data_IF_133491062007
#
_entry.id   IF_133491062007
#
_cell.length_a   1.000
_cell.length_b   1.000
_cell.length_c   1.000
_cell.angle_alpha   90.00
_cell.angle_beta   90.00
_cell.angle_gamma   90.00
#
_symmetry.space_group_name_H-M   'P 1'
#
loop_
_entity.id
_entity.type
_entity.pdbx_description
1 polymer ?
#
# COMPACT_ATOMS: atom_id res chain seq x y z
N UNK A 1 18.94 30.00 -3.93
CA UNK A 1 17.65 29.55 -3.22
C UNK A 1 17.09 28.43 -2.23
N UNK A 2 16.65 28.98 -1.58
CA UNK A 2 16.10 27.80 -0.33
C UNK A 2 15.48 27.35 -0.87
N UNK A 3 15.48 25.44 -1.57
CA UNK A 3 14.47 25.23 -1.89
C UNK A 3 13.26 24.63 -1.19
N UNK A 4 12.24 25.76 -2.07
CA UNK A 4 10.74 24.85 -1.04
C UNK A 4 10.23 23.75 -0.88
N UNK A 5 10.17 23.37 0.71
CA UNK A 5 9.68 21.82 0.82
C UNK A 5 8.77 21.56 -0.26
N UNK A 6 8.48 20.19 -0.91
CA UNK A 6 7.21 20.14 -1.75
C UNK A 6 6.34 20.01 -0.31
N UNK A 7 4.84 20.02 -1.53
CA UNK A 7 3.77 19.36 -0.32
C UNK A 7 3.94 18.17 -0.52
N UNK A 8 4.43 16.79 -1.16
CA UNK A 8 4.77 15.38 -0.66
C UNK A 8 5.61 15.06 0.19
N UNK A 9 6.21 15.95 0.39
CA UNK A 9 7.86 15.83 1.33
C UNK A 9 6.72 16.27 2.72
N UNK A 10 6.26 17.06 2.58
CA UNK A 10 5.11 17.70 4.32
C UNK A 10 4.18 16.54 4.37
N UNK A 11 3.57 15.91 3.66
CA UNK A 11 2.72 14.95 3.40
C UNK A 11 3.25 13.30 4.07
N UNK A 12 4.53 13.26 3.97
CA UNK A 12 5.72 12.27 4.32
C UNK A 12 5.91 12.74 5.52
N UNK A 13 6.57 13.87 5.95
CA UNK A 13 7.04 14.06 7.48
C UNK A 13 5.69 13.92 8.17
N UNK A 14 4.15 14.46 7.69
CA UNK A 14 3.29 13.85 8.69
C UNK A 14 2.44 12.38 8.98
N UNK A 15 3.37 11.41 8.77
CA UNK A 15 2.80 10.17 8.15
C UNK A 15 3.03 9.48 9.86
N UNK A 16 3.58 9.81 10.89
CA UNK A 16 4.11 9.25 12.35
C UNK A 16 2.74 9.77 12.91
N UNK A 17 2.76 11.03 12.69
CA UNK A 17 1.45 12.10 13.51
C UNK A 17 0.01 11.56 12.71
N UNK A 18 -0.14 11.56 11.44
CA UNK A 18 -1.14 10.59 11.07
C UNK A 18 -1.37 9.30 11.54
N UNK A 19 -0.92 8.53 11.69
CA UNK A 19 -1.00 7.14 12.25
C UNK A 19 -1.77 7.26 13.66
N UNK A 20 -0.55 8.44 14.31
CA UNK A 20 -0.95 8.31 15.96
C UNK A 20 -2.51 8.74 15.59
N UNK A 21 -2.76 10.16 15.20
CA UNK A 21 -4.30 10.28 14.90
C UNK A 21 -5.27 9.19 14.80
N UNK A 22 -4.72 8.05 13.61
CA UNK A 22 -5.57 7.27 13.66
C UNK A 22 -5.79 6.21 15.04
N UNK A 23 -4.64 5.78 15.13
CA UNK A 23 -5.37 4.94 16.36
C UNK A 23 -6.02 6.03 17.79
N UNK A 24 -5.52 7.10 17.96
CA UNK A 24 -6.59 7.60 19.14
C UNK A 24 -7.90 7.93 18.78
N UNK A 25 -8.30 8.25 17.49
CA UNK A 25 -9.63 8.54 16.80
C UNK A 25 -10.55 7.04 16.10
N UNK A 26 -9.87 6.15 16.15
CA UNK A 26 -10.20 4.93 15.03
C UNK A 26 -10.56 4.17 15.65
N UNK A 27 -10.90 3.93 16.99
CA UNK A 27 -10.70 2.46 17.65
C UNK A 27 -11.87 2.27 17.90
N UNK A 28 -12.85 3.22 18.36
CA UNK A 28 -14.08 2.80 18.35
C UNK A 28 -14.96 1.74 17.45
N UNK A 29 -15.23 3.08 15.83
CA UNK A 29 -15.61 2.07 14.54
C UNK A 29 -14.48 0.99 14.26
N UNK A 30 -13.43 0.90 13.98
CA UNK A 30 -12.45 -0.19 14.09
C UNK A 30 -12.62 -1.62 14.80
N UNK A 31 -13.41 -1.74 16.44
CA UNK A 31 -14.07 -2.23 17.12
C UNK A 31 -15.18 -2.87 16.98
N UNK A 32 -16.32 -1.61 16.63
CA UNK A 32 -17.64 -1.86 15.84
C UNK A 32 -17.42 -2.91 14.78
N UNK A 33 -16.19 -2.15 13.73
CA UNK A 33 -16.35 -3.34 12.59
C UNK A 33 -15.62 -4.52 12.74
N UNK A 34 -14.96 -4.98 13.41
CA UNK A 34 -14.55 -6.10 13.97
C UNK A 34 -15.71 -6.71 14.17
N UNK A 35 -16.58 -6.12 15.16
CA UNK A 35 -17.78 -6.99 16.14
C UNK A 35 -18.52 -7.54 14.89
N UNK A 36 -18.97 -6.57 13.98
CA UNK A 36 -20.14 -7.09 12.83
C UNK A 36 -19.49 -8.17 12.16
N UNK A 37 -18.38 -7.83 11.62
CA UNK A 37 -17.72 -8.92 11.08
C UNK A 37 -17.65 -10.23 11.74
N UNK A 38 -17.44 -9.98 12.99
CA UNK A 38 -17.34 -11.60 14.15
C UNK A 38 -19.15 -12.34 13.97
N UNK A 39 -19.98 -11.43 14.03
CA UNK A 39 -21.43 -11.97 13.85
C UNK A 39 -21.84 -11.96 12.51
N UNK A 40 -20.94 -11.43 11.41
CA UNK A 40 -21.44 -11.76 9.76
C UNK A 40 -20.57 -12.87 9.93
N UNK A 41 -19.75 -13.50 10.12
CA UNK A 41 -18.58 -14.83 10.03
C UNK A 41 -18.46 -14.99 8.86
N UNK A 42 -18.07 -14.29 8.02
CA UNK A 42 -18.25 -14.25 5.85
C UNK A 42 -17.24 -15.88 5.69
N UNK A 43 -17.88 -16.26 4.74
CA UNK A 43 -17.61 -17.56 4.42
C UNK A 43 -16.10 -16.68 3.44
N UNK A 44 -15.95 -15.65 2.54
CA UNK A 44 -14.87 -15.23 1.77
C UNK A 44 -15.24 -13.66 1.95
N UNK A 45 -14.38 -13.15 1.33
CA UNK A 45 -13.92 -11.72 1.78
C UNK A 45 -13.81 -10.92 0.09
N UNK A 46 -14.48 -9.63 -0.24
CA UNK A 46 -14.28 -9.36 -1.74
C UNK A 46 -13.33 -7.73 -1.08
N UNK A 47 -12.77 -7.33 -2.29
CA UNK A 47 -11.87 -5.89 -1.87
C UNK A 47 -12.61 -5.28 -3.62
N UNK A 48 -12.46 -3.82 -2.78
CA UNK A 48 -12.70 -3.01 -4.10
C UNK A 48 -11.74 -1.53 -3.93
N UNK A 49 -11.07 -1.21 -4.74
CA UNK A 49 -10.52 0.18 -4.53
C UNK A 49 -9.87 0.43 -6.29
N UNK A 50 -9.03 1.54 -6.30
CA UNK A 50 -8.07 1.94 -6.86
C UNK A 50 -6.90 2.37 -7.52
N UNK A 51 -5.55 2.77 -7.57
CA UNK A 51 -4.54 3.05 -7.70
C UNK A 51 -4.33 2.73 -6.80
N UNK A 52 -3.70 3.76 -5.70
CA UNK A 52 -2.70 3.59 -4.32
C UNK A 52 -3.61 2.65 -3.58
N UNK A 53 -5.15 2.89 -2.95
CA UNK A 53 -6.05 2.09 -2.46
C UNK A 53 -6.25 0.59 -2.75
N UNK A 54 -5.81 0.29 -4.09
CA UNK A 54 -6.17 -1.08 -4.72
C UNK A 54 -4.85 -1.72 -4.03
N UNK A 55 -3.75 -1.20 -3.62
CA UNK A 55 -2.11 -1.38 -3.37
C UNK A 55 -2.48 -1.88 -1.64
N UNK A 56 -3.25 -0.97 -1.19
CA UNK A 56 -3.46 -1.35 0.27
C UNK A 56 -4.63 -2.58 0.55
N UNK A 57 -5.30 -2.28 -0.37
CA UNK A 57 -6.54 -3.57 -0.78
C UNK A 57 -5.45 -4.54 -1.06
N UNK A 58 -4.42 -5.01 -1.54
CA UNK A 58 -3.61 -6.29 -1.70
C UNK A 58 -2.96 -6.51 -0.81
N UNK A 59 -2.34 -5.46 0.17
CA UNK A 59 -2.09 -5.60 1.69
C UNK A 59 -3.04 -6.35 2.33
N UNK A 60 -4.67 -5.83 2.37
CA UNK A 60 -5.50 -6.59 3.11
C UNK A 60 -5.45 -8.19 2.73
N UNK A 61 -5.60 -8.41 1.48
CA UNK A 61 -5.72 -9.64 1.13
C UNK A 61 -4.76 -11.07 1.68
N UNK A 62 -3.55 -10.03 1.15
CA UNK A 62 -2.54 -11.10 1.86
C UNK A 62 -2.31 -11.40 3.38
N UNK A 63 -3.03 -10.01 4.30
CA UNK A 63 -3.15 -10.27 5.62
C UNK A 63 -4.09 -10.79 6.02
N UNK A 64 -5.28 -11.19 5.63
CA UNK A 64 -6.54 -11.71 5.42
C UNK A 64 -6.41 -13.08 5.36
N UNK A 65 -5.29 -13.66 4.10
CA UNK A 65 -5.21 -15.06 3.88
C UNK A 65 -4.40 -15.53 4.92
N UNK A 66 -3.26 -15.14 5.74
CA UNK A 66 -2.00 -14.98 6.58
C UNK A 66 -3.17 -15.36 7.25
N UNK A 67 -3.86 -14.84 8.22
CA UNK A 67 -4.20 -14.40 9.51
C UNK A 67 -5.77 -15.00 10.07
N UNK A 68 -6.56 -15.06 8.55
CA UNK A 68 -7.77 -15.44 9.01
C UNK A 68 -7.78 -16.73 8.14
N UNK A 69 -7.13 -17.46 7.39
CA UNK A 69 -7.69 -18.45 6.30
C UNK A 69 -8.29 -18.19 5.65
N UNK A 70 -9.02 -16.88 5.35
CA UNK A 70 -10.03 -15.98 4.41
C UNK A 70 -10.09 -15.42 3.36
N UNK A 71 -9.74 -16.28 1.79
CA UNK A 71 -9.53 -15.62 0.82
C UNK A 71 -10.37 -14.20 0.30
N UNK A 72 -10.11 -13.54 -0.17
CA UNK A 72 -9.97 -12.22 -0.52
C UNK A 72 -10.06 -11.98 -2.13
N UNK A 73 -11.73 -11.83 -2.96
CA UNK A 73 -11.31 -11.75 -4.40
C UNK A 73 -11.65 -10.30 -4.54
N UNK A 74 -10.64 -10.08 -5.45
CA UNK A 74 -10.41 -8.46 -5.86
C UNK A 74 -11.34 -8.33 -6.86
N UNK A 75 -12.52 -7.49 -6.91
CA UNK A 75 -13.41 -7.11 -7.75
C UNK A 75 -13.30 -6.27 -8.83
N UNK A 76 -13.28 -6.00 -10.16
CA UNK A 76 -13.64 -4.77 -10.62
C UNK A 76 -15.03 -4.17 -11.02
N UNK A 77 -14.56 -2.68 -10.38
CA UNK A 77 -15.76 -1.93 -10.30
C UNK A 77 -16.65 -2.02 -11.55
N UNK A 78 -15.81 -2.20 -12.50
CA UNK A 78 -17.01 -2.23 -13.63
C UNK A 78 -18.07 -3.10 -14.39
N UNK A 79 -17.61 -4.36 -13.48
CA UNK A 79 -19.13 -5.20 -13.07
C UNK A 79 -20.23 -4.05 -13.13
N UNK A 80 -20.14 -3.92 -11.85
CA UNK A 80 -21.38 -2.68 -11.51
C UNK A 80 -21.42 -1.44 -12.31
N UNK A 81 -20.66 -0.94 -12.21
CA UNK A 81 -20.35 0.49 -12.75
C UNK A 81 -20.69 0.43 -14.45
N UNK A 82 -20.35 -0.36 -15.10
CA UNK A 82 -20.85 -0.47 -16.50
C UNK A 82 -21.30 -1.62 -17.06
N UNK A 83 -21.18 -2.77 -16.94
CA UNK A 83 -21.80 -3.89 -17.24
C UNK A 83 -23.13 -4.34 -16.49
N UNK A 84 -23.60 -3.28 -15.67
CA UNK A 84 -24.48 -3.14 -14.66
C UNK A 84 -24.82 -4.52 -14.35
N UNK A 85 -23.97 -5.57 -13.90
CA UNK A 85 -24.32 -6.80 -13.26
C UNK A 85 -23.91 -6.55 -11.57
N UNK A 86 -24.68 -7.19 -11.04
CA UNK A 86 -25.33 -8.08 -9.89
C UNK A 86 -24.05 -9.33 -9.15
N UNK A 87 -22.75 -9.09 -8.65
CA UNK A 87 -22.22 -10.39 -8.08
C UNK A 87 -22.85 -10.80 -7.24
N UNK A 88 -23.11 -12.56 -7.19
CA UNK A 88 -23.38 -13.13 -5.74
C UNK A 88 -22.52 -13.07 -4.14
N UNK A 89 -23.02 -11.94 -3.53
CA UNK A 89 -22.25 -12.43 -2.53
C UNK A 89 -22.38 -12.53 -1.40
N UNK A 90 -23.51 -13.15 -1.16
CA UNK A 90 -24.14 -13.50 0.10
C UNK A 90 -23.42 -14.20 1.02
N UNK A 91 -23.38 -13.99 2.48
CA UNK A 91 -22.66 -14.85 3.39
C UNK A 91 -20.86 -14.09 2.98
N UNK A 92 -20.76 -13.04 2.35
CA UNK A 92 -19.83 -12.67 2.49
C UNK A 92 -19.52 -10.80 3.28
N UNK A 93 -18.17 -10.55 3.23
CA UNK A 93 -18.06 -9.23 3.62
C UNK A 93 -16.90 -8.60 2.08
N UNK A 94 -17.83 -7.23 2.35
CA UNK A 94 -17.12 -6.29 0.81
C UNK A 94 -16.48 -5.69 1.93
N UNK A 95 -14.98 -4.80 1.43
CA UNK A 95 -14.18 -3.79 1.94
C UNK A 95 -13.78 -3.33 0.57
N UNK A 96 -13.77 -1.84 0.94
CA UNK A 96 -13.83 -0.95 -0.05
C UNK A 96 -12.85 0.43 0.36
N UNK A 97 -11.87 0.80 -0.14
CA UNK A 97 -10.71 1.69 0.01
C UNK A 97 -10.78 2.68 -0.25
N UNK A 98 -11.07 3.68 -0.07
CA UNK A 98 -10.81 4.97 -1.04
C UNK A 98 -10.77 6.45 -0.57
N UNK A 99 -9.93 6.98 -0.85
CA UNK A 99 -9.48 8.34 -0.27
C UNK A 99 -10.41 9.34 0.43
N UNK A 100 -10.89 9.57 -1.45
CA UNK A 100 -11.96 10.24 -1.31
C UNK A 100 -13.46 9.92 -1.02
N UNK A 101 -13.65 8.67 -1.39
CA UNK A 101 -15.06 8.17 -0.89
C UNK A 101 -16.16 8.06 -1.94
N UNK A 102 -15.20 9.15 -3.13
CA UNK A 102 -16.11 9.83 -4.11
C UNK A 102 -16.07 9.11 -5.58
N UNK A 103 -15.44 8.07 -5.97
CA UNK A 103 -15.56 7.10 -7.09
C UNK A 103 -16.38 7.08 -7.38
N UNK A 104 -17.39 7.03 -8.49
CA UNK A 104 -18.33 7.04 -8.74
C UNK A 104 -18.82 5.05 -8.73
N UNK A 105 -17.63 4.76 -9.68
CA UNK A 105 -17.60 3.02 -10.03
C UNK A 105 -17.37 2.33 -8.46
N UNK A 106 -16.67 2.61 -7.96
CA UNK A 106 -16.38 2.09 -6.11
C UNK A 106 -17.26 2.58 -5.29
N UNK A 107 -18.36 3.54 -5.17
CA UNK A 107 -19.33 3.60 -4.64
C UNK A 107 -20.54 2.48 -5.49
N UNK A 108 -20.88 2.53 -6.74
CA UNK A 108 -22.17 1.66 -7.41
C UNK A 108 -21.47 0.01 -7.08
N UNK A 109 -20.49 -0.19 -6.81
CA UNK A 109 -20.30 -1.39 -6.67
C UNK A 109 -20.17 -2.08 -5.19
N UNK A 110 -20.17 -1.33 -4.24
CA UNK A 110 -20.18 -1.02 -2.39
C UNK A 110 -21.95 -1.08 -2.51
N UNK A 111 -22.17 -0.25 -3.46
CA UNK A 111 -24.09 -0.32 -3.59
C UNK A 111 -24.55 -1.70 -4.03
N UNK A 112 -24.03 -2.22 -4.94
CA UNK A 112 -24.30 -3.29 -5.60
C UNK A 112 -23.99 -4.81 -4.44
N UNK A 113 -22.65 -4.62 -3.67
CA UNK A 113 -22.61 -5.40 -3.17
C UNK A 113 -23.36 -5.48 -1.56
N UNK A 114 -23.75 -4.28 -0.79
CA UNK A 114 -24.60 -4.46 0.06
C UNK A 114 -25.88 -4.95 -0.51
N UNK A 115 -26.60 -4.50 -1.79
CA UNK A 115 -28.03 -5.04 -2.24
C UNK A 115 -28.02 -6.56 -2.27
N UNK A 116 -26.84 -7.38 -2.57
CA UNK A 116 -26.36 -8.72 -2.80
C UNK A 116 -25.93 -9.30 -1.58
N UNK A 117 -26.45 -8.76 -0.08
CA UNK A 117 -25.99 -9.52 0.96
C UNK A 117 -25.39 -9.52 1.62
N UNK A 118 -23.89 -8.77 1.03
CA UNK A 118 -22.29 -8.18 1.65
C UNK A 118 -22.43 -7.07 2.78
N UNK A 119 -21.88 -7.50 3.71
CA UNK A 119 -21.82 -6.65 5.34
C UNK A 119 -20.03 -6.02 4.67
N UNK A 120 -20.58 -4.57 4.62
CA UNK A 120 -19.48 -3.19 3.77
C UNK A 120 -19.08 -2.78 4.80
N UNK A 121 -17.49 -2.16 4.72
CA UNK A 121 -16.54 -2.01 5.72
C UNK A 121 -15.87 -1.25 4.78
N UNK A 122 -15.74 0.24 4.68
CA UNK A 122 -15.43 1.45 3.77
C UNK A 122 -14.08 1.71 5.06
N UNK A 123 -13.00 2.06 4.14
CA UNK A 123 -11.99 2.59 4.65
C UNK A 123 -11.76 4.14 3.96
N UNK A 124 -12.29 5.41 4.28
CA UNK A 124 -12.01 6.40 3.51
C UNK A 124 -11.25 7.91 4.58
N UNK A 125 -10.91 8.86 4.01
CA UNK A 125 -10.22 9.89 4.32
C UNK A 125 -11.77 11.02 4.78
N UNK A 126 -13.11 10.83 4.05
CA UNK A 126 -13.97 11.65 4.32
C UNK A 126 -15.29 11.48 4.71
N UNK A 127 -15.25 10.89 5.96
CA UNK A 127 -16.20 10.57 6.80
C UNK A 127 -18.12 10.79 6.01
N UNK A 128 -17.89 12.37 5.22
CA UNK A 128 -19.06 12.35 5.03
C UNK A 128 -19.15 12.23 3.38
N UNK A 129 -18.57 11.34 2.90
CA UNK A 129 -18.62 11.08 1.21
C UNK A 129 -20.24 10.21 1.24
N UNK A 130 -19.96 10.02 0.03
CA UNK A 130 -20.73 8.98 -0.42
C UNK A 130 -21.44 7.81 -0.27
N UNK A 131 -19.48 6.99 -0.23
CA UNK A 131 -19.10 5.65 -0.01
C UNK A 131 -19.51 5.40 1.57
N UNK A 132 -19.13 6.53 2.65
CA UNK A 132 -19.24 6.05 3.66
C UNK A 132 -20.30 6.16 4.19
N UNK A 133 -21.71 6.67 3.65
CA UNK A 133 -23.34 6.82 4.06
C UNK A 133 -23.51 5.99 3.56
N UNK A 134 -22.83 4.61 2.59
CA UNK A 134 -23.87 4.19 2.17
C UNK A 134 -23.44 2.85 2.69
N UNK A 135 -21.89 2.17 2.82
CA UNK A 135 -21.32 1.44 3.58
C UNK A 135 -21.78 1.34 5.12
N UNK A 136 -21.91 -0.35 5.50
CA UNK A 136 -22.24 -0.75 7.21
C UNK A 136 -21.57 0.21 8.38
N UNK A 137 -20.48 -0.32 8.17
CA UNK A 137 -19.15 0.52 8.44
C UNK A 137 -18.45 1.36 8.07
N UNK A 138 -18.07 2.51 8.08
CA UNK A 138 -17.36 3.79 8.21
C UNK A 138 -16.46 3.40 8.51
N UNK A 139 -14.78 3.81 8.26
CA UNK A 139 -13.73 3.59 9.01
C UNK A 139 -12.82 5.22 8.13
N UNK A 140 -12.72 6.01 9.60
CA UNK A 140 -12.19 6.98 8.82
C UNK A 140 -10.62 6.85 8.98
N UNK A 141 -9.87 6.86 7.86
CA UNK A 141 -8.47 7.15 7.93
C UNK A 141 -7.62 8.04 8.90
N UNK A 142 -8.16 9.09 9.26
CA UNK A 142 -7.31 10.45 10.13
C UNK A 142 -6.28 10.71 9.87
N UNK A 143 -5.80 10.76 8.79
CA UNK A 143 -4.70 11.13 8.07
C UNK A 143 -4.86 13.06 7.38
N UNK A 144 -6.04 13.59 8.19
CA UNK A 144 -5.62 14.87 7.68
C UNK A 144 -5.68 15.51 6.43
N UNK A 145 -6.11 16.70 5.73
CA UNK A 145 -5.89 16.75 4.23
C UNK A 145 -4.19 16.22 3.71
N UNK A 146 -4.99 15.72 2.34
CA UNK A 146 -3.33 14.90 1.58
C UNK A 146 -3.78 15.90 0.04
N UNK A 147 -2.62 17.11 -0.50
CA UNK A 147 -2.81 17.71 -1.38
C UNK A 147 -2.26 17.38 -2.63
N UNK A 148 -1.24 16.40 -2.13
CA UNK A 148 -0.27 16.05 -3.59
C UNK A 148 -1.33 14.82 -4.09
N UNK A 149 -1.20 14.82 -5.28
CA UNK A 149 -1.36 14.37 -6.30
C UNK A 149 -1.20 12.90 -5.86
N UNK A 150 0.11 12.79 -5.96
CA UNK A 150 0.70 11.11 -5.22
C UNK A 150 0.52 10.82 -4.03
N UNK A 151 -0.79 10.07 -3.37
CA UNK A 151 -0.69 9.36 -1.98
C UNK A 151 0.58 8.91 -1.50
N UNK A 152 0.27 9.26 0.18
CA UNK A 152 1.85 9.16 0.66
C UNK A 152 0.93 8.64 2.12
N UNK A 153 1.21 9.60 3.24
CA UNK A 153 0.38 9.43 4.21
C UNK A 153 -1.36 8.88 4.25
N UNK A 154 -2.09 9.01 3.08
CA UNK A 154 -3.67 8.10 3.42
C UNK A 154 -3.37 6.66 2.76
N UNK A 155 -2.56 6.50 2.30
CA UNK A 155 -1.62 4.97 2.12
C UNK A 155 -1.11 4.04 3.24
N UNK A 156 -0.31 5.19 3.72
CA UNK A 156 0.03 4.11 4.96
C UNK A 156 -0.98 4.13 6.01
N UNK A 157 -1.72 4.96 6.45
CA UNK A 157 -3.26 4.58 7.25
C UNK A 157 -4.18 3.91 6.87
N UNK A 158 -4.00 4.09 5.56
CA UNK A 158 -5.03 2.40 4.85
C UNK A 158 -4.35 1.20 5.47
N UNK A 159 -3.40 1.23 4.89
CA UNK A 159 -2.95 -0.12 5.35
C UNK A 159 -2.36 -0.35 6.95
N UNK A 160 -2.42 0.85 7.82
CA UNK A 160 -2.68 0.63 9.20
C UNK A 160 -3.97 0.37 9.49
N UNK A 161 -5.02 0.96 8.67
CA UNK A 161 -6.18 0.68 9.04
C UNK A 161 -6.77 -0.78 9.21
N UNK A 162 -6.42 -1.15 7.59
CA UNK A 162 -7.52 -2.62 7.40
C UNK A 162 -6.12 -3.69 7.99
N UNK A 163 -5.01 -3.40 8.79
CA UNK A 163 -4.59 -4.53 9.77
C UNK A 163 -5.05 -4.18 10.94
N UNK A 164 -5.10 -3.12 11.23
CA UNK A 164 -5.97 -3.18 12.74
C UNK A 164 -7.51 -3.62 13.16
N UNK A 165 -8.19 -3.33 11.84
CA UNK A 165 -9.16 -4.36 11.85
C UNK A 165 -9.05 -5.97 11.60
N UNK A 166 -7.97 -6.33 10.91
CA UNK A 166 -7.87 -7.74 11.43
C UNK A 166 -7.61 -8.60 12.72
N UNK A 167 -6.68 -7.27 12.85
CA UNK A 167 -5.91 -7.41 14.42
C UNK A 167 -7.24 -7.58 15.67
N UNK A 168 -7.82 -6.50 15.34
CA UNK A 168 -9.31 -6.80 16.29
C UNK A 168 -10.36 -7.62 16.00
N UNK A 169 -10.86 -8.27 14.60
CA UNK A 169 -11.15 -9.58 14.56
C UNK A 169 -10.78 -10.28 15.04
N UNK A 170 -9.55 -10.89 14.97
CA UNK A 170 -8.75 -11.95 15.61
C UNK A 170 -8.50 -12.15 16.88
N UNK A 171 -8.72 -10.56 17.74
CA UNK A 171 -8.46 -10.63 19.06
C UNK A 171 -6.63 -11.07 19.15
N UNK A 172 -5.85 -10.59 17.94
CA UNK A 172 -4.04 -10.94 18.47
C UNK A 172 -4.04 -9.64 18.72
N UNK A 173 -3.59 -10.34 20.07
CA UNK A 173 -2.90 -9.19 21.38
C UNK A 173 -1.13 -9.05 20.92
N UNK A 174 -0.63 -9.75 20.15
CA UNK A 174 0.63 -9.27 19.80
C UNK A 174 0.51 -8.44 18.21
N UNK A 175 0.00 -8.54 17.32
CA UNK A 175 -0.46 -8.00 15.97
C UNK A 175 -0.80 -6.21 16.54
N UNK A 176 -1.84 -6.28 17.87
CA UNK A 176 -2.45 -4.86 18.32
C UNK A 176 -1.23 -4.08 18.92
N UNK A 177 -0.37 -4.71 19.47
CA UNK A 177 0.94 -4.49 20.38
C UNK A 177 1.82 -3.35 19.15
N UNK A 178 2.09 -4.43 17.83
CA UNK A 178 2.84 -3.93 16.70
C UNK A 178 2.50 -2.80 15.94
N UNK A 179 1.08 -2.86 15.93
CA UNK A 179 0.51 -1.50 15.31
C UNK A 179 0.39 -0.32 16.35
N UNK A 180 0.51 -0.38 17.35
CA UNK A 180 0.53 0.90 18.58
C UNK A 180 2.08 1.40 18.17
N UNK A 181 3.10 0.47 18.39
CA UNK A 181 4.34 0.65 18.74
C UNK A 181 4.59 1.59 16.87
N UNK A 182 4.37 1.66 15.83
CA UNK A 182 3.78 2.13 14.79
C UNK A 182 4.28 3.33 14.40
N UNK A 183 3.77 4.54 15.16
CA UNK A 183 3.88 5.83 15.32
C UNK A 183 5.58 6.38 15.65
N UNK A 184 5.86 5.46 16.36
CA UNK A 184 7.69 5.92 16.58
C UNK A 184 8.02 5.28 15.73
N UNK A 185 8.16 4.10 15.22
CA UNK A 185 9.01 3.23 14.40
C UNK A 185 8.88 4.41 12.57
N UNK A 186 7.70 4.66 12.40
CA UNK A 186 7.67 5.37 11.52
C UNK A 186 8.36 6.85 11.30
N UNK A 187 8.66 7.54 13.03
CA UNK A 187 9.35 8.57 12.82
C UNK A 187 10.63 8.68 12.52
N UNK A 188 11.23 7.42 12.51
CA UNK A 188 12.46 6.68 12.26
C UNK A 188 12.79 6.26 10.55
N UNK A 189 11.33 5.99 9.65
CA UNK A 189 11.70 5.73 8.95
C UNK A 189 10.97 7.06 7.81
N UNK A 190 10.45 7.84 7.74
CA UNK A 190 10.56 8.97 7.12
C UNK A 190 11.90 10.10 7.15
N UNK A 191 12.75 9.36 8.03
CA UNK A 191 13.92 10.10 8.14
C UNK A 191 15.36 9.12 7.43
N UNK A 192 14.75 7.94 7.04
CA UNK A 192 15.83 7.04 6.30
C UNK A 192 15.66 7.62 4.49
N UNK A 193 16.47 7.48 4.46
CA UNK A 193 16.77 7.87 2.75
C UNK A 193 18.05 7.31 2.42
N UNK A 194 17.24 6.60 1.15
CA UNK A 194 18.56 5.72 0.33
C UNK A 194 19.29 6.39 -1.32
N UNK A 195 20.44 6.96 -0.93
CA UNK A 195 21.10 7.58 -2.47
C UNK A 195 21.94 6.88 -3.19
N UNK A 196 22.14 5.64 -2.77
CA UNK A 196 22.25 5.01 -3.72
C UNK A 196 21.32 4.15 -4.88
N UNK A 197 20.11 3.88 -4.28
CA UNK A 197 19.15 3.55 -5.11
C UNK A 197 18.52 4.95 -6.24
N UNK A 198 18.49 6.04 -5.04
CA UNK A 198 17.78 7.14 -5.57
C UNK A 198 19.32 7.62 -6.91
N UNK A 199 20.27 7.06 -6.80
CA UNK A 199 21.15 7.44 -7.99
C UNK A 199 21.14 6.21 -9.22
N UNK A 200 20.93 5.36 -8.88
CA UNK A 200 20.78 4.26 -9.60
C UNK A 200 19.82 4.66 -10.81
N UNK A 201 19.03 4.81 -10.00
CA UNK A 201 17.32 5.52 -10.92
C UNK A 201 17.52 6.32 -12.00
N UNK A 202 18.61 6.99 -11.39
CA UNK A 202 18.43 8.56 -11.98
C UNK A 202 19.09 8.77 -13.53
N UNK A 203 18.53 9.09 -14.59
CA UNK A 203 18.72 8.85 -15.79
C UNK A 203 18.30 7.31 -16.20
N UNK A 204 17.68 6.51 -15.79
CA UNK A 204 17.33 5.30 -16.35
C UNK A 204 15.66 5.67 -16.91
N UNK A 205 15.64 4.76 -17.71
CA UNK A 205 13.82 4.79 -18.46
C UNK A 205 12.79 3.52 -17.93
N UNK A 206 13.77 2.62 -17.07
CA UNK A 206 13.37 1.38 -16.77
C UNK A 206 13.26 1.12 -15.42
N UNK A 207 12.30 0.08 -14.69
CA UNK A 207 13.10 -0.18 -13.57
C UNK A 207 12.26 -1.39 -13.03
N UNK A 208 12.78 -2.42 -12.46
CA UNK A 208 11.47 -3.05 -11.59
C UNK A 208 11.43 -3.62 -9.80
N UNK A 209 10.37 -2.91 -9.51
CA UNK A 209 10.05 -3.52 -7.81
C UNK A 209 9.52 -4.76 -7.65
N UNK A 210 10.61 -5.69 -6.44
CA UNK A 210 10.51 -6.79 -6.13
C UNK A 210 9.46 -6.50 -4.90
N UNK A 211 8.28 -7.92 -4.54
CA UNK A 211 8.12 -8.01 -2.93
C UNK A 211 7.67 -9.62 -3.27
N UNK A 212 7.16 -9.68 -2.24
CA UNK A 212 6.76 -11.23 -1.88
C UNK A 212 5.72 -11.47 -0.70
N UNK A 213 4.44 -12.13 -0.98
CA UNK A 213 3.27 -12.02 0.01
C UNK A 213 3.00 -10.33 0.57
N UNK A 214 2.98 -9.85 1.81
CA UNK A 214 2.68 -9.07 1.83
C UNK A 214 3.01 -7.56 1.71
N UNK A 215 4.28 -7.72 1.11
CA UNK A 215 5.64 -6.80 0.50
C UNK A 215 5.09 -6.76 -1.04
N UNK A 216 4.50 -7.44 -1.57
CA UNK A 216 3.98 -7.04 -2.65
C UNK A 216 2.93 -5.76 -3.10
N UNK A 217 2.38 -5.81 -2.12
CA UNK A 217 1.34 -4.70 -2.17
C UNK A 217 2.24 -3.17 -1.88
N UNK A 218 3.18 -3.05 -1.23
CA UNK A 218 4.14 -2.27 -1.15
C UNK A 218 5.32 -2.00 -2.40
N UNK A 219 5.33 -2.69 -2.93
CA UNK A 219 6.17 -2.83 -4.41
C UNK A 219 5.38 -2.57 -5.76
N UNK A 220 4.15 -3.13 -5.89
CA UNK A 220 3.00 -2.45 -6.51
C UNK A 220 2.92 -0.52 -6.55
N UNK A 221 2.70 -0.59 -5.34
CA UNK A 221 2.72 1.19 -4.55
C UNK A 221 4.13 1.46 -4.72
N UNK A 222 5.26 1.44 -4.76
CA UNK A 222 6.67 1.82 -5.05
C UNK A 222 6.33 2.17 -6.70
N UNK A 223 6.16 1.26 -7.24
CA UNK A 223 6.11 1.44 -8.86
C UNK A 223 5.55 2.23 -9.36
N UNK A 224 4.05 2.29 -9.15
CA UNK A 224 2.91 3.28 -9.00
C UNK A 224 3.48 4.98 -8.68
N UNK A 225 4.57 4.93 -7.92
CA UNK A 225 5.01 6.74 -7.37
C UNK A 225 6.24 6.28 -8.70
N UNK A 226 7.15 5.90 -8.73
CA UNK A 226 8.08 6.24 -10.00
C UNK A 226 7.66 6.53 -11.00
N UNK A 227 6.23 6.12 -11.31
CA UNK A 227 5.71 5.99 -12.65
C UNK A 227 5.12 7.72 -12.72
N UNK A 228 4.63 7.93 -11.22
CA UNK A 228 4.04 8.99 -11.17
C UNK A 228 4.79 10.24 -11.03
N UNK A 229 5.60 10.20 -9.66
CA UNK A 229 6.65 11.29 -9.57
C UNK A 229 7.71 11.63 -9.87
N UNK A 230 8.01 10.29 -10.62
CA UNK A 230 9.55 10.28 -11.45
C UNK A 230 9.45 10.05 -12.76
N UNK A 231 8.13 9.75 -13.41
CA UNK A 231 7.85 9.73 -14.63
C UNK A 231 8.41 8.27 -15.33
N UNK A 232 8.98 7.78 -14.27
CA UNK A 232 10.03 6.33 -14.85
C UNK A 232 9.11 5.51 -14.90
N UNK A 233 9.36 3.98 -16.69
CA UNK A 233 8.46 2.92 -16.30
C UNK A 233 8.80 2.18 -15.42
N UNK A 234 8.11 1.99 -14.44
CA UNK A 234 8.20 0.97 -13.09
C UNK A 234 6.89 -0.34 -13.35
N UNK A 235 8.10 -1.48 -13.32
CA UNK A 235 6.75 -2.65 -13.00
C UNK A 235 7.39 -3.68 -11.44
N UNK A 236 5.90 -4.24 -11.45
CA UNK A 236 6.33 -4.20 -9.55
C UNK A 236 6.24 -6.07 -9.86
N UNK A 237 6.69 -7.05 -9.62
CA UNK A 237 6.43 -8.37 -9.76
C UNK A 237 6.65 -9.16 -8.28
N UNK A 238 5.93 -10.26 -8.26
CA UNK A 238 6.35 -11.16 -7.04
C UNK A 238 7.46 -11.55 -7.80
N UNK A 239 8.71 -11.76 -6.37
CA UNK A 239 9.78 -12.29 -6.59
C UNK A 239 10.13 -13.53 -7.24
N UNK A 240 9.01 -14.46 -6.96
CA UNK A 240 8.91 -15.47 -8.09
C UNK A 240 8.51 -15.51 -9.72
N UNK A 241 7.50 -14.34 -9.58
CA UNK A 241 6.97 -13.97 -10.86
C UNK A 241 8.11 -13.56 -11.81
N UNK A 242 8.80 -12.75 -11.62
CA UNK A 242 9.78 -11.94 -11.86
C UNK A 242 11.29 -12.72 -12.89
N UNK A 243 11.03 -14.42 -12.37
CA UNK A 243 11.55 -15.35 -13.03
C UNK A 243 10.90 -15.86 -14.05
N UNK A 244 9.96 -15.50 -14.24
CA UNK A 244 8.78 -16.13 -15.60
C UNK A 244 8.81 -15.33 -16.54
N UNK A 245 9.41 -14.93 -17.39
CA UNK A 245 9.77 -13.95 -18.82
C UNK A 245 10.47 -12.43 -17.89
N UNK A 246 10.18 -11.62 -17.10
CA UNK A 246 10.27 -10.14 -16.77
C UNK A 246 11.96 -10.39 -16.81
N UNK A 247 12.69 -10.97 -16.38
CA UNK A 247 14.23 -11.71 -16.37
C UNK A 247 14.60 -10.93 -17.34
N UNK A 248 13.99 -11.43 -18.72
CA UNK A 248 15.17 -11.25 -19.95
C UNK A 248 15.36 -9.92 -20.13
N UNK A 249 14.38 -8.97 -19.41
CA UNK A 249 14.31 -7.70 -19.57
C UNK A 249 15.97 -6.86 -18.65
N UNK A 250 16.43 -7.92 -17.46
CA UNK A 250 17.35 -7.63 -16.67
C UNK A 250 18.56 -7.71 -17.77
N UNK A 251 19.48 -6.45 -17.94
CA UNK A 251 20.91 -5.88 -18.73
C UNK A 251 21.72 -5.76 -17.34
N UNK A 252 22.99 -5.34 -17.84
CA UNK A 252 24.10 -4.83 -16.97
C UNK A 252 23.65 -3.79 -16.51
N UNK A 253 23.20 -3.01 -15.09
CA UNK A 253 23.14 -2.18 -14.49
C UNK A 253 21.27 -1.83 -14.30
N UNK A 254 20.94 -3.04 -14.65
CA UNK A 254 19.36 -2.42 -14.75
C UNK A 254 19.06 -2.26 -13.11
N UNK A 255 18.10 -1.46 -12.67
CA UNK A 255 18.04 -1.25 -11.49
C UNK A 255 16.49 -1.75 -10.77
N UNK A 256 16.52 -2.76 -9.76
CA UNK A 256 15.71 -3.16 -9.40
C UNK A 256 16.03 -3.24 -7.44
N UNK A 257 14.28 -2.73 -6.91
CA UNK A 257 14.18 -2.19 -5.52
C UNK A 257 13.63 -3.37 -5.25
N UNK A 258 14.07 -4.44 -4.22
CA UNK A 258 13.38 -5.41 -3.57
C UNK A 258 12.71 -5.01 -2.04
N UNK A 259 11.63 -5.27 -1.89
CA UNK A 259 10.88 -5.08 -0.31
C UNK A 259 10.96 -6.16 0.21
N UNK A 260 11.53 -6.07 0.95
CA UNK A 260 11.82 -7.59 1.98
C UNK A 260 11.65 -7.19 3.60
N UNK A 261 10.34 -7.87 3.88
CA UNK A 261 9.74 -7.78 5.21
C UNK A 261 10.54 -8.66 6.00
N UNK A 262 11.03 -8.71 7.61
CA UNK A 262 11.11 -9.96 8.14
C UNK A 262 10.21 -11.08 9.01
N UNK A 263 9.61 -11.57 7.34
CA UNK A 263 8.35 -12.96 7.78
C UNK A 263 9.31 -14.23 6.82
N UNK A 264 8.29 -15.13 6.06
CA UNK A 264 8.72 -16.42 5.84
C UNK A 264 9.29 -16.28 4.52
N UNK A 265 8.86 -14.98 3.93
CA UNK A 265 9.46 -14.78 2.40
C UNK A 265 10.94 -14.12 2.25
N UNK A 266 11.59 -13.41 3.17
CA UNK A 266 12.42 -12.93 2.99
C UNK A 266 14.04 -13.58 2.49
N UNK A 267 13.73 -14.51 3.11
CA UNK A 267 14.95 -15.47 2.55
C UNK A 267 15.32 -16.04 0.52
N UNK A 268 13.69 -16.25 0.57
CA UNK A 268 13.07 -16.69 -0.99
C UNK A 268 13.84 -15.41 -1.74
N UNK A 269 12.89 -13.91 -1.05
CA UNK A 269 13.21 -12.80 -2.41
C UNK A 269 14.58 -12.76 -1.95
N UNK A 270 15.13 -12.38 -0.99
CA UNK A 270 17.16 -12.49 -1.33
C UNK A 270 17.42 -12.78 -1.86
N UNK A 271 17.16 -14.19 -1.75
CA UNK A 271 17.83 -15.16 -2.94
C UNK A 271 17.83 -14.94 -4.45
N UNK A 272 16.73 -14.36 -4.94
CA UNK A 272 16.79 -13.62 -6.11
C UNK A 272 17.00 -12.39 -6.49
N UNK A 273 16.85 -11.84 -5.65
CA UNK A 273 17.95 -10.40 -5.21
C UNK A 273 19.36 -10.68 -5.80
N UNK A 274 19.66 -11.53 -4.84
CA UNK A 274 21.54 -11.89 -5.09
C UNK A 274 21.39 -12.41 -6.39
N UNK A 275 20.52 -13.46 -6.90
CA UNK A 275 21.13 -14.40 -8.10
C UNK A 275 20.72 -12.98 -9.40
N UNK A 276 19.89 -11.67 -8.97
CA UNK A 276 19.68 -10.87 -10.27
C UNK A 276 21.03 -9.62 -10.72
N UNK A 277 21.84 -9.75 -9.09
CA UNK A 277 22.87 -9.22 -8.57
C UNK A 277 23.99 -9.61 -9.44
N UNK A 278 23.76 -11.01 -9.46
CA UNK A 278 25.10 -11.68 -9.90
C UNK A 278 24.87 -11.75 -11.36
N UNK A 279 23.42 -11.65 -12.08
CA UNK A 279 23.57 -11.30 -13.69
C UNK A 279 23.80 -10.18 -14.04
N UNK A 280 24.54 -9.35 -12.82
CA UNK A 280 24.63 -7.35 -13.33
C UNK A 280 23.56 -6.59 -13.20
N UNK A 281 22.42 -7.09 -12.67
CA UNK A 281 21.71 -6.10 -12.55
C UNK A 281 22.02 -4.78 -11.31
N UNK A 282 21.62 -3.78 -10.87
CA UNK A 282 21.87 -2.89 -10.01
C UNK A 282 20.77 -3.16 -8.74
N UNK A 283 20.71 -4.28 -7.83
CA UNK A 283 20.16 -4.43 -7.06
C UNK A 283 20.47 -3.97 -5.66
N UNK A 284 19.08 -3.08 -5.01
CA UNK A 284 18.80 -2.95 -3.77
C UNK A 284 17.47 -3.56 -2.88
N UNK A 285 18.34 -4.18 -1.76
CA UNK A 285 17.07 -4.96 -1.09
C UNK A 285 17.15 -4.39 0.30
N UNK A 286 15.72 -4.43 1.03
CA UNK A 286 15.69 -3.86 2.33
C UNK A 286 15.47 -5.08 3.36
N UNK A 287 16.67 -6.02 3.47
CA UNK A 287 17.21 -7.15 4.17
C UNK A 287 18.75 -7.33 4.34
N UNK A 288 19.27 -7.25 5.60
CA UNK A 288 20.53 -7.51 5.89
C UNK A 288 21.19 -8.95 5.41
N UNK A 289 20.42 -9.81 4.98
CA UNK A 289 20.76 -11.02 4.29
C UNK A 289 21.48 -11.12 3.31
N UNK A 290 21.35 -10.27 2.26
CA UNK A 290 21.70 -10.02 1.06
C UNK A 290 23.33 -10.01 1.31
N UNK A 291 24.04 -11.07 -0.12
CA UNK A 291 25.39 -11.53 -0.12
C UNK A 291 26.02 -10.42 -1.64
N UNK A 292 24.94 -10.25 -2.37
CA UNK A 292 25.38 -9.86 -3.68
C UNK A 292 24.13 -8.63 -4.05
N UNK A 293 23.20 -8.37 -3.64
CA UNK A 293 22.23 -7.14 -3.42
C UNK A 293 22.83 -5.81 -2.86
N UNK A 294 22.75 -4.78 -3.20
CA UNK A 294 22.98 -3.59 -2.48
C UNK A 294 21.90 -3.44 -0.74
N UNK A 295 22.74 -3.71 0.30
CA UNK A 295 21.88 -3.68 1.27
C UNK A 295 21.24 -2.18 1.66
N UNK A 296 20.20 -2.13 1.93
CA UNK A 296 19.38 -0.01 2.12
C UNK A 296 18.94 -0.68 3.62
N UNK A 297 18.90 0.22 4.54
CA UNK A 297 19.20 0.57 6.06
C UNK A 297 17.24 0.49 5.75
N UNK A 298 16.73 -0.11 6.89
CA UNK A 298 15.36 -0.03 7.07
C UNK A 298 15.17 -0.27 8.60
N UNK A 299 13.84 0.22 9.27
CA UNK A 299 12.99 0.21 10.01
C UNK A 299 12.06 -1.44 10.37
N UNK A 300 12.57 -1.61 11.68
CA UNK A 300 11.98 -3.61 11.50
C UNK A 300 10.68 -3.04 12.66
N UNK A 301 9.63 -3.50 12.44
CA UNK A 301 8.61 -3.76 13.61
C UNK A 301 8.52 -4.74 14.56
N UNK A 302 9.24 -5.51 14.29
CA UNK A 302 9.09 -7.10 15.02
C UNK A 302 8.01 -7.37 14.67
N UNK A 303 7.30 -7.49 14.06
CA UNK A 303 6.02 -8.57 13.38
C UNK A 303 5.80 -8.13 12.15
N UNK A 304 5.76 -9.49 11.37
CA UNK A 304 5.95 -9.68 9.69
C UNK A 304 5.04 -8.62 8.84
N UNK A 305 3.69 -8.71 9.61
CA UNK A 305 2.86 -8.08 8.92
C UNK A 305 2.55 -6.29 8.68
N UNK A 306 3.35 -5.95 10.52
CA UNK A 306 3.60 -4.40 10.22
C UNK A 306 4.92 -4.19 9.46
N UNK A 307 5.84 -4.76 9.51
CA UNK A 307 7.22 -4.54 8.73
C UNK A 307 6.93 -4.16 7.54
N UNK A 308 5.90 -3.97 6.92
CA UNK A 308 5.66 -3.46 4.79
C UNK A 308 5.41 -1.86 5.33
N UNK A 309 4.78 -1.33 6.51
CA UNK A 309 4.78 0.09 6.90
C UNK A 309 5.54 1.07 6.69
N UNK A 310 6.91 0.63 7.93
CA UNK A 310 7.72 1.37 7.64
C UNK A 310 8.52 1.92 6.36
N UNK A 311 8.89 0.72 5.62
CA UNK A 311 9.69 0.34 4.59
C UNK A 311 9.39 1.25 3.50
N UNK A 312 7.61 1.22 3.10
CA UNK A 312 6.66 2.59 2.33
C UNK A 312 7.25 3.69 2.89
N UNK A 313 7.10 3.95 3.72
CA UNK A 313 7.43 5.03 4.24
C UNK A 313 9.19 5.98 4.26
N UNK A 314 9.90 4.80 4.38
CA UNK A 314 10.86 5.30 3.45
C UNK A 314 11.37 5.33 2.28
N UNK A 315 10.47 4.18 1.45
CA UNK A 315 10.75 4.67 -0.36
C UNK A 315 10.15 6.04 -0.44
N UNK A 316 9.24 6.50 0.25
CA UNK A 316 8.53 8.02 0.20
C UNK A 316 9.45 9.08 -0.15
N UNK A 317 10.22 8.87 1.12
CA UNK A 317 11.55 9.68 1.12
C UNK A 317 12.33 9.78 0.11
N UNK A 318 12.67 8.19 0.02
CA UNK A 318 13.91 8.23 -1.40
C UNK A 318 13.15 8.78 -2.55
N UNK A 319 11.76 8.11 -3.25
CA UNK A 319 11.39 8.45 -4.31
C UNK A 319 11.03 10.37 -4.73
N UNK A 320 10.56 11.05 -3.62
CA UNK A 320 10.22 12.08 -3.62
C UNK A 320 11.68 13.10 -3.80
N UNK A 321 12.90 12.71 -3.04
CA UNK A 321 13.93 13.06 -3.82
C UNK A 321 14.66 12.88 -4.80
N UNK A 322 14.28 11.76 -4.93
CA UNK A 322 14.29 11.58 -6.92
C UNK A 322 14.05 11.99 -8.08
N UNK A 323 12.56 12.75 -7.44
CA UNK A 323 11.62 13.20 -8.58
C UNK A 323 12.53 14.76 -8.25
N UNK A 324 12.72 15.34 -7.85
CA UNK A 324 13.04 16.57 -7.34
C UNK A 324 14.67 16.93 -8.12
N UNK A 325 15.41 15.16 -7.90
CA UNK A 325 16.83 15.49 -8.27
C UNK A 325 16.80 15.13 -9.82
N UNK A 326 16.09 14.92 -10.44
CA UNK A 326 15.72 14.54 -11.99
C UNK A 326 14.55 15.64 -12.39
N UNK A 327 14.43 17.00 -11.74
CA UNK A 327 13.67 18.24 -12.01
C UNK A 327 12.03 17.86 -12.14
N UNK A 328 11.53 16.77 -11.73
CA UNK A 328 10.22 16.20 -12.09
C UNK A 328 9.46 17.30 -10.50
N UNK A 329 8.34 17.33 -10.47
CA UNK A 329 7.12 17.71 -9.41
C UNK A 329 6.52 16.88 -8.65
N UNK A 330 6.94 16.20 -7.78
CA UNK A 330 6.30 15.16 -7.30
C UNK A 330 4.66 15.63 -6.88
N UNK A 331 4.43 17.42 -6.56
CA UNK A 331 2.98 17.64 -6.33
C UNK A 331 2.16 17.39 -7.39
N UNK A 332 2.57 17.94 -8.10
CA UNK A 332 1.34 18.19 -9.61
C UNK A 332 1.81 17.18 -10.54
N UNK A 333 1.96 16.07 -10.66
CA UNK A 333 2.33 15.14 -11.82
C UNK A 333 1.52 15.19 -13.34
N UNK A 334 2.48 14.68 -14.02
CA UNK A 334 1.95 14.83 -15.38
C UNK A 334 0.25 14.56 -15.84
N UNK A 335 -0.71 14.79 -16.45
CA UNK A 335 -1.77 14.14 -16.65
C UNK A 335 -2.31 13.78 -15.51
N UNK A 336 -1.99 14.09 -14.18
CA UNK A 336 -2.93 13.39 -13.27
C UNK A 336 -3.65 14.52 -12.52
N UNK A 337 -4.35 14.25 -11.75
CA UNK A 337 -5.41 14.96 -10.86
C UNK A 337 -6.06 14.18 -9.52
N UNK A 338 -6.10 14.76 -8.64
CA UNK A 338 -5.94 14.42 -7.27
C UNK A 338 -7.01 13.68 -6.86
N UNK A 339 -8.34 13.66 -7.88
CA UNK A 339 -9.90 13.19 -7.64
C UNK A 339 -9.63 12.38 -9.26
N UNK A 340 -9.44 11.23 -9.59
CA UNK A 340 -9.69 10.65 -10.95
C UNK A 340 -11.52 10.24 -10.95
N UNK A 341 -12.55 10.96 -11.75
CA UNK A 341 -13.82 10.52 -12.15
C UNK A 341 -13.30 9.01 -12.81
N UNK A 342 -13.56 8.21 -12.53
CA UNK A 342 -13.82 6.93 -13.63
C UNK A 342 -15.30 6.33 -13.30
N UNK A 343 -15.73 6.27 -14.54
CA UNK A 343 -17.25 5.49 -14.73
C UNK A 343 -17.06 3.98 -15.16
#
# INVERSE_FOLDING_TARGET
MAHKITQMRQEIDEIPSAVDRLLTHGAADIKQAACGLRECNPIFLTSVARGSSDHAATYFKYASELLMGLPVASVGPSVASIYKRSLNLTGSACIAVSQSGKSPDIVEMVRSARASGALTCTFTNDNGSPLARLSNHSLTLHAGPEKSVAATKTFVTSMVSVIWLLAEWKKDKCLLKAIHDLPDLLEHSVREFWPALSKSVTNQQSLFCLGRGPTLAISNEAALKFKETCQLHAESYSSAEVLHGPVSLVEQGFPILALAAQDQAEDSLVQVADTLAQKGASVFVTSPQARHANVLPSVRTGHPLTDPIPLIASFYVMVETTARAMKANPDTPRHLKKITETV
#
